data_IF_072843816489
#
_entry.id   IF_072843816489
#
_cell.length_a   1.000
_cell.length_b   1.000
_cell.length_c   1.000
_cell.angle_alpha   90.00
_cell.angle_beta   90.00
_cell.angle_gamma   90.00
#
_symmetry.space_group_name_H-M   'P 1'
#
loop_
_entity.id
_entity.type
_entity.pdbx_description
1 polymer ?
#
# COMPACT_ATOMS: atom_id res chain seq x y z
N UNK A 1 11.64 -9.16 42.69
CA UNK A 1 12.52 -9.87 41.59
C UNK A 1 11.75 -9.51 40.45
N UNK A 2 11.23 -8.55 39.59
CA UNK A 2 10.73 -8.91 38.50
C UNK A 2 11.91 -9.05 37.13
N UNK A 3 11.39 -10.32 36.36
CA UNK A 3 11.70 -10.75 35.50
C UNK A 3 11.66 -9.62 34.34
N UNK A 4 12.56 -8.91 33.98
CA UNK A 4 12.47 -7.99 32.20
C UNK A 4 11.95 -9.28 30.92
N UNK A 5 10.70 -8.75 30.60
CA UNK A 5 10.79 -9.79 29.43
C UNK A 5 11.66 -9.49 28.49
N UNK A 6 11.93 -10.13 27.89
CA UNK A 6 13.16 -9.72 26.75
C UNK A 6 12.43 -9.05 25.72
N UNK A 7 13.29 -7.84 25.98
CA UNK A 7 13.24 -6.73 24.34
C UNK A 7 13.43 -7.78 23.32
N UNK A 8 12.45 -8.31 22.42
CA UNK A 8 12.14 -8.97 21.47
C UNK A 8 12.58 -7.79 20.48
N UNK A 9 13.90 -7.60 19.44
CA UNK A 9 13.93 -6.16 18.85
C UNK A 9 13.11 -6.23 17.86
N UNK A 10 12.32 -5.00 17.39
CA UNK A 10 11.33 -4.56 16.83
C UNK A 10 12.14 -4.88 15.41
N UNK A 11 10.71 -5.65 14.45
CA UNK A 11 11.31 -5.86 13.23
C UNK A 11 11.47 -4.59 12.38
N UNK A 12 12.48 -4.45 11.73
CA UNK A 12 12.60 -3.11 10.54
C UNK A 12 12.09 -3.64 9.12
N UNK A 13 10.68 -2.96 8.79
CA UNK A 13 10.99 -2.87 7.29
C UNK A 13 11.41 -1.70 6.73
N UNK A 14 12.01 -2.05 5.86
CA UNK A 14 13.08 -0.71 5.20
C UNK A 14 12.08 0.19 4.10
N UNK A 15 10.84 -0.37 3.48
CA UNK A 15 10.46 -0.07 2.63
C UNK A 15 9.28 -1.11 1.87
N UNK A 16 7.93 -0.50 1.56
CA UNK A 16 6.85 -0.59 0.68
C UNK A 16 7.78 -1.43 -0.95
N UNK A 17 7.35 -2.58 -0.96
CA UNK A 17 8.25 -2.99 -2.29
C UNK A 17 7.10 -3.19 -3.65
N UNK A 18 6.01 -3.85 -3.33
CA UNK A 18 4.98 -3.80 -4.21
C UNK A 18 3.61 -4.01 -3.73
N UNK A 19 2.31 -3.97 -4.33
CA UNK A 19 1.13 -4.58 -4.02
C UNK A 19 0.71 -6.02 -4.82
N UNK A 20 0.14 -7.20 -4.81
CA UNK A 20 0.02 -7.87 -5.67
C UNK A 20 -1.40 -8.37 -5.63
N UNK A 21 -1.57 -8.31 -6.85
CA UNK A 21 -3.76 -8.49 -6.63
C UNK A 21 -3.74 -9.71 -7.44
N UNK A 22 -5.17 -10.04 -7.50
CA UNK A 22 -5.37 -11.09 -8.20
C UNK A 22 -6.40 -10.98 -9.33
N UNK A 23 -6.28 -11.04 -10.40
CA UNK A 23 -7.50 -10.69 -11.55
C UNK A 23 -8.20 -12.21 -11.98
N UNK A 24 -9.37 -11.92 -12.55
CA UNK A 24 -10.00 -13.34 -13.46
C UNK A 24 -9.45 -12.91 -14.76
N UNK A 25 -9.02 -11.79 -15.35
CA UNK A 25 -8.99 -10.93 -16.52
C UNK A 25 -7.33 -10.49 -16.85
N UNK A 26 -6.73 -11.34 -16.71
CA UNK A 26 -5.24 -10.48 -16.76
C UNK A 26 -4.79 -9.81 -18.21
N UNK A 27 -5.81 -10.02 -18.90
CA UNK A 27 -5.33 -8.80 -20.24
C UNK A 27 -5.79 -7.80 -20.11
N UNK A 28 -7.39 -7.54 -19.64
CA UNK A 28 -8.12 -6.50 -19.00
C UNK A 28 -7.00 -5.59 -17.92
N UNK A 29 -6.80 -6.35 -16.69
CA UNK A 29 -5.63 -5.88 -15.96
C UNK A 29 -4.40 -5.25 -16.62
N UNK A 30 -4.24 -6.14 -17.35
CA UNK A 30 -2.38 -5.44 -18.49
C UNK A 30 -2.94 -4.04 -19.01
N UNK A 31 -3.88 -4.14 -20.00
CA UNK A 31 -4.39 -2.63 -20.44
C UNK A 31 -4.33 -1.62 -19.42
N UNK A 32 -5.33 -1.91 -18.63
CA UNK A 32 -5.54 -0.86 -17.30
C UNK A 32 -4.36 -0.45 -16.43
N UNK A 33 -2.89 -1.54 -16.52
CA UNK A 33 -2.10 -0.98 -16.08
C UNK A 33 -1.27 0.08 -16.86
N UNK A 34 -1.10 -0.23 -18.06
CA UNK A 34 -0.16 0.06 -19.37
C UNK A 34 -0.99 1.75 -19.39
N UNK A 35 -1.99 1.40 -20.15
CA UNK A 35 -3.07 2.43 -20.68
C UNK A 35 -3.50 3.69 -19.47
N UNK A 36 -4.05 3.40 -18.68
CA UNK A 36 -4.59 3.72 -17.43
C UNK A 36 -3.71 4.39 -16.32
N UNK A 37 -3.38 3.50 -15.78
CA UNK A 37 -2.55 3.72 -14.86
C UNK A 37 -0.82 4.08 -15.28
N UNK A 38 -0.77 4.31 -16.24
CA UNK A 38 0.63 4.42 -17.25
C UNK A 38 1.83 3.52 -16.52
N UNK A 39 1.61 2.51 -15.99
CA UNK A 39 2.74 1.92 -15.87
C UNK A 39 3.82 0.93 -16.45
N UNK A 40 4.79 0.90 -16.41
CA UNK A 40 5.60 -0.13 -17.33
C UNK A 40 5.40 -1.56 -17.50
N UNK A 41 5.10 -2.27 -18.28
CA UNK A 41 5.14 -3.42 -18.04
C UNK A 41 6.53 -3.86 -18.18
N UNK A 42 6.87 -5.09 -17.50
CA UNK A 42 8.09 -5.16 -17.52
C UNK A 42 8.17 -7.14 -18.42
N UNK A 43 7.24 -8.17 -17.33
CA UNK A 43 7.36 -9.26 -17.79
C UNK A 43 5.42 -9.86 -17.93
N UNK A 44 5.33 -10.39 -18.91
CA UNK A 44 3.90 -10.75 -18.94
C UNK A 44 4.22 -12.64 -19.33
N UNK A 45 3.30 -13.28 -18.74
CA UNK A 45 3.02 -14.88 -18.95
C UNK A 45 1.44 -15.10 -18.76
N UNK A 46 1.22 -16.30 -18.57
CA UNK A 46 -0.43 -16.47 -19.25
C UNK A 46 -0.93 -16.70 -17.75
N UNK A 47 0.02 -16.72 -16.60
CA UNK A 47 -0.71 -16.42 -15.27
C UNK A 47 -0.16 -14.97 -14.46
N UNK A 48 0.98 -14.76 -15.35
CA UNK A 48 1.13 -13.14 -14.34
C UNK A 48 1.74 -11.91 -15.56
N UNK A 49 1.42 -11.05 -14.95
CA UNK A 49 2.26 -9.91 -15.44
C UNK A 49 3.13 -8.52 -14.12
N UNK A 50 3.59 -8.48 -14.57
CA UNK A 50 4.56 -7.31 -13.37
C UNK A 50 4.84 -6.09 -14.03
N UNK A 51 4.86 -5.14 -13.19
CA UNK A 51 5.02 -3.30 -13.88
C UNK A 51 5.56 -2.72 -12.61
N UNK A 52 6.19 -1.61 -13.33
CA UNK A 52 6.80 -0.98 -12.23
C UNK A 52 6.14 0.19 -12.68
N UNK A 53 6.47 1.26 -11.88
CA UNK A 53 6.70 3.08 -11.22
C UNK A 53 7.31 3.79 -10.98
N UNK A 54 9.43 2.74 -10.96
CA UNK A 54 10.26 3.47 -10.47
C UNK A 54 11.90 2.54 -10.47
N UNK A 55 13.19 2.86 -9.33
CA UNK A 55 13.70 2.28 -9.95
C UNK A 55 13.20 0.77 -9.38
N UNK A 56 12.48 0.14 -8.95
CA UNK A 56 12.09 -1.66 -8.21
C UNK A 56 11.81 -2.24 -9.56
N UNK A 57 12.52 -3.21 -9.19
CA UNK A 57 11.65 -4.06 -10.39
C UNK A 57 10.16 -4.37 -10.97
N UNK A 58 9.34 -4.40 -9.73
CA UNK A 58 7.92 -4.12 -9.58
C UNK A 58 7.44 -3.90 -8.80
N UNK A 59 6.25 -3.22 -8.99
CA UNK A 59 5.74 -2.06 -7.37
C UNK A 59 4.44 -2.48 -8.22
N UNK A 60 3.84 -3.88 -9.08
CA UNK A 60 2.35 -4.07 -9.03
C UNK A 60 2.59 -5.52 -9.87
N UNK A 61 1.70 -6.28 -9.37
CA UNK A 61 2.14 -7.75 -9.78
C UNK A 61 0.47 -8.07 -10.33
N UNK A 62 -0.11 -8.37 -11.15
CA UNK A 62 -1.31 -9.08 -11.03
C UNK A 62 -0.81 -10.46 -11.57
N UNK A 63 -1.95 -11.41 -10.70
CA UNK A 63 -1.59 -13.07 -10.93
C UNK A 63 -3.32 -13.27 -11.37
N UNK A 64 -3.45 -14.47 -12.25
CA UNK A 64 -4.90 -14.86 -12.98
C UNK A 64 -5.17 -15.90 -11.44
N UNK A 65 -6.08 -15.41 -10.90
CA UNK A 65 -7.02 -16.18 -9.86
C UNK A 65 -8.14 -15.41 -9.22
N UNK A 66 -8.28 -15.77 -7.64
CA UNK A 66 -9.68 -15.24 -7.08
C UNK A 66 -8.85 -13.55 -6.43
N UNK A 67 -9.69 -12.52 -7.17
CA UNK A 67 -9.28 -11.01 -6.90
C UNK A 67 -9.05 -10.23 -5.14
N UNK A 68 -9.80 -12.11 -4.24
CA UNK A 68 -9.52 -12.07 -3.14
C UNK A 68 -8.14 -11.91 -2.22
N UNK A 69 -7.20 -12.81 -3.30
CA UNK A 69 -6.46 -12.90 -2.87
C UNK A 69 -4.94 -11.78 -3.52
N UNK A 70 -4.92 -10.92 -2.34
CA UNK A 70 -4.03 -9.89 -2.39
C UNK A 70 -3.17 -9.98 -1.62
N UNK A 71 -1.75 -8.99 -1.75
CA UNK A 71 -0.85 -9.30 -0.24
C UNK A 71 0.05 -8.04 -0.91
N UNK A 72 0.70 -7.72 -0.10
CA UNK A 72 1.35 -6.26 0.11
C UNK A 72 3.17 -6.81 0.59
N UNK A 73 3.68 -6.42 -0.53
CA UNK A 73 5.28 -7.11 -0.13
C UNK A 73 5.91 -5.90 0.52
N UNK A 74 6.78 -5.97 1.75
CA UNK A 74 7.53 -5.27 2.57
C UNK A 74 8.77 -5.77 2.44
N UNK A 75 9.58 -4.97 2.47
CA UNK A 75 11.42 -5.35 2.13
C UNK A 75 12.01 -4.87 3.60
N UNK A 76 12.62 -6.27 3.75
CA UNK A 76 13.13 -6.08 4.93
C UNK A 76 14.74 -6.37 4.74
N UNK A 77 15.84 -6.10 5.72
CA UNK A 77 17.09 -6.36 5.01
C UNK A 77 18.13 -7.03 4.78
N UNK A 78 17.97 -8.19 5.77
CA UNK A 78 18.66 -9.57 5.70
C UNK A 78 17.94 -10.63 5.93
N UNK A 79 18.46 -11.88 5.30
CA UNK A 79 17.74 -13.14 6.16
C UNK A 79 17.72 -13.33 7.45
N UNK A 80 18.69 -13.33 8.17
CA UNK A 80 18.37 -12.90 10.08
C UNK A 80 17.23 -12.11 10.58
N UNK A 81 16.91 -10.45 9.77
CA UNK A 81 15.67 -10.06 10.00
C UNK A 81 14.62 -10.76 9.70
N UNK A 82 14.28 -11.70 8.75
CA UNK A 82 13.57 -12.40 8.12
C UNK A 82 13.21 -13.20 9.01
N UNK A 83 14.50 -13.89 9.67
CA UNK A 83 14.13 -15.04 10.42
C UNK A 83 13.71 -14.57 11.76
N UNK A 84 14.13 -13.57 11.84
CA UNK A 84 13.96 -12.96 13.45
C UNK A 84 12.43 -12.86 13.67
N UNK A 85 11.79 -11.79 12.21
CA UNK A 85 10.78 -11.58 12.36
C UNK A 85 9.72 -13.12 12.14
N UNK A 86 10.01 -13.97 11.70
CA UNK A 86 9.39 -15.09 11.51
C UNK A 86 9.39 -15.60 13.09
N UNK A 87 10.22 -15.66 13.75
CA UNK A 87 9.98 -16.30 15.16
C UNK A 87 9.36 -15.11 16.05
N UNK A 88 9.70 -13.52 16.22
CA UNK A 88 8.42 -12.88 16.35
C UNK A 88 6.96 -13.05 16.46
N UNK A 89 6.48 -13.50 15.03
CA UNK A 89 5.68 -13.39 14.75
C UNK A 89 5.21 -14.68 15.02
N UNK A 90 5.51 -15.62 15.33
CA UNK A 90 4.90 -17.06 15.96
C UNK A 90 4.95 -16.82 17.75
N UNK A 91 5.40 -16.18 18.24
CA UNK A 91 5.74 -16.35 19.51
C UNK A 91 4.71 -15.32 19.74
N UNK A 92 4.11 -14.38 19.11
CA UNK A 92 2.87 -13.70 19.27
C UNK A 92 1.26 -14.23 18.34
N UNK A 93 1.77 -15.48 18.21
CA UNK A 93 0.26 -16.49 17.61
C UNK A 93 0.14 -16.38 16.22
N UNK A 94 0.91 -15.58 15.61
CA UNK A 94 1.29 -15.33 13.84
C UNK A 94 2.12 -16.21 12.98
N UNK A 95 1.70 -16.73 12.27
CA UNK A 95 2.13 -18.21 12.05
C UNK A 95 2.78 -16.99 10.29
N UNK A 96 4.11 -17.19 10.23
CA UNK A 96 4.69 -16.88 8.69
C UNK A 96 5.23 -17.87 8.36
N UNK A 97 4.93 -17.92 6.83
CA UNK A 97 5.26 -19.31 6.20
C UNK A 97 6.53 -18.97 4.93
N UNK A 98 7.56 -19.71 4.99
CA UNK A 98 8.39 -19.61 3.82
C UNK A 98 7.73 -19.66 2.52
N UNK A 99 8.34 -19.07 1.64
CA UNK A 99 8.48 -19.07 0.15
C UNK A 99 9.24 -20.31 -0.68
N UNK A 100 8.07 -20.58 -1.16
CA UNK A 100 8.62 -21.89 -2.24
C UNK A 100 9.60 -21.41 -3.44
N UNK A 101 10.49 -22.23 -3.71
CA UNK A 101 11.44 -21.75 -4.98
C UNK A 101 10.81 -20.89 -6.43
N UNK A 102 9.67 -21.95 -6.54
CA UNK A 102 8.61 -20.70 -7.15
C UNK A 102 7.84 -19.22 -7.06
N UNK A 103 7.54 -19.43 -5.76
CA UNK A 103 7.17 -18.06 -5.55
C UNK A 103 8.47 -16.66 -4.85
N UNK A 104 9.44 -17.37 -4.65
CA UNK A 104 10.82 -16.51 -4.88
C UNK A 104 11.27 -15.68 -6.07
N UNK A 105 11.30 -17.06 -7.11
CA UNK A 105 11.53 -16.57 -8.55
C UNK A 105 10.21 -15.54 -9.25
N UNK A 106 8.71 -16.10 -8.97
CA UNK A 106 8.11 -14.80 -8.98
C UNK A 106 8.56 -13.12 -8.76
N UNK A 107 9.14 -13.23 -7.56
CA UNK A 107 8.88 -11.93 -6.90
C UNK A 107 10.16 -11.50 -7.05
N UNK A 108 11.03 -12.36 -7.75
CA UNK A 108 12.60 -12.02 -7.82
C UNK A 108 12.98 -11.19 -6.30
N UNK A 109 12.51 -12.74 -5.67
CA UNK A 109 13.00 -11.81 -3.82
C UNK A 109 14.18 -13.44 -3.42
N UNK A 110 15.30 -12.47 -2.80
CA UNK A 110 16.54 -14.17 -2.45
C UNK A 110 15.92 -14.73 -1.66
N UNK A 111 14.62 -14.03 -0.67
CA UNK A 111 14.00 -14.67 0.73
C UNK A 111 12.62 -14.37 0.98
N UNK A 112 11.82 -14.97 1.21
CA UNK A 112 10.26 -14.80 1.53
C UNK A 112 9.47 -15.63 2.29
N UNK A 113 8.88 -14.58 3.29
CA UNK A 113 7.92 -15.19 3.96
C UNK A 113 6.51 -14.25 4.01
N UNK A 114 5.31 -15.30 4.34
CA UNK A 114 3.82 -14.23 3.92
C UNK A 114 2.89 -14.93 5.45
N UNK A 115 2.70 -14.07 5.91
CA UNK A 115 2.05 -13.91 7.33
C UNK A 115 0.71 -13.46 7.11
N UNK A 116 -0.21 -13.35 7.76
CA UNK A 116 -1.91 -13.06 7.86
C UNK A 116 -2.29 -11.88 8.95
N UNK A 117 -2.39 -10.35 9.27
CA UNK A 117 -2.80 -9.58 10.24
C UNK A 117 -4.54 -10.58 10.30
N UNK A 118 -4.76 -9.63 11.61
CA UNK A 118 -6.30 -10.19 12.10
C UNK A 118 -7.42 -10.06 11.12
N UNK A 119 -7.41 -9.10 10.15
CA UNK A 119 -8.31 -9.26 9.09
C UNK A 119 -8.18 -9.79 8.17
N UNK A 120 -7.29 -10.70 7.93
CA UNK A 120 -6.81 -11.55 7.25
C UNK A 120 -5.81 -11.18 5.80
N UNK A 121 -5.34 -9.78 6.12
CA UNK A 121 -4.51 -9.21 4.97
C UNK A 121 -3.66 -10.05 4.99
N UNK A 122 -3.00 -10.42 3.92
CA UNK A 122 -1.41 -10.96 3.74
C UNK A 122 -0.12 -9.70 3.24
N UNK A 123 0.31 -10.40 3.87
CA UNK A 123 2.07 -9.35 3.72
C UNK A 123 2.96 -10.51 3.26
N UNK A 124 3.89 -10.28 2.73
CA UNK A 124 5.31 -11.13 2.03
C UNK A 124 6.34 -9.97 3.02
N UNK A 125 6.86 -10.83 3.35
CA UNK A 125 8.36 -9.73 3.53
C UNK A 125 9.66 -10.57 2.89
N UNK A 126 10.11 -9.31 2.11
CA UNK A 126 11.06 -9.81 1.24
C UNK A 126 12.12 -9.22 1.12
N UNK A 127 13.30 -10.36 1.39
CA UNK A 127 14.57 -9.68 1.56
C UNK A 127 15.47 -9.87 -0.09
N UNK A 128 16.20 -8.85 -0.25
CA UNK A 128 16.57 -7.97 -1.66
C UNK A 128 15.87 -9.01 -2.61
N UNK A 129 14.56 -7.92 -2.55
CA UNK A 129 14.04 -7.91 -4.11
C UNK A 129 15.01 -7.40 -4.94
N UNK A 130 14.92 -7.83 -6.16
CA UNK A 130 15.61 -7.35 -7.20
C UNK A 130 15.01 -5.88 -7.57
N UNK A 131 16.22 -4.69 -8.21
CA UNK A 131 15.81 -3.30 -8.11
C UNK A 131 16.24 -3.42 -9.77
N UNK A 132 15.73 -2.30 -10.94
CA UNK A 132 15.93 -2.50 -12.11
C UNK A 132 17.24 -0.92 -12.43
N UNK A 133 17.83 -1.72 -12.98
CA UNK A 133 19.19 -0.54 -13.87
C UNK A 133 18.84 -0.22 -14.95
N UNK A 134 17.81 -0.24 -15.39
CA UNK A 134 17.20 0.73 -16.59
C UNK A 134 16.32 1.28 -15.58
N UNK A 135 16.34 3.06 -16.52
CA UNK A 135 15.20 4.44 -16.40
C UNK A 135 14.11 3.65 -16.57
N UNK A 136 13.02 3.92 -15.70
CA UNK A 136 11.87 3.70 -15.74
C UNK A 136 11.30 4.81 -17.32
N UNK A 137 10.50 4.23 -17.87
CA UNK A 137 9.87 4.62 -18.61
C UNK A 137 8.19 4.25 -18.86
N UNK A 138 7.19 5.19 -18.81
CA UNK A 138 5.71 5.21 -18.85
C UNK A 138 5.13 4.84 -19.82
N UNK A 139 3.88 3.31 -19.70
CA UNK A 139 3.61 3.24 -20.55
C UNK A 139 2.56 4.76 -21.46
N UNK A 140 2.74 5.70 -20.63
CA UNK A 140 1.66 6.54 -20.69
C UNK A 140 2.27 7.58 -19.27
N UNK A 141 2.80 8.97 -20.25
CA UNK A 141 3.18 9.87 -19.26
C UNK A 141 2.11 10.94 -18.20
N UNK A 142 1.86 9.81 -16.86
CA UNK A 142 0.95 10.24 -15.76
C UNK A 142 1.69 10.72 -14.69
N UNK A 143 2.72 10.93 -15.43
CA UNK A 143 4.19 11.27 -14.38
C UNK A 143 4.27 11.07 -12.76
N UNK A 144 4.25 9.50 -13.06
CA UNK A 144 4.13 8.91 -11.62
C UNK A 144 6.15 8.39 -11.02
N UNK A 145 6.43 8.96 -10.34
CA UNK A 145 7.75 8.93 -9.37
C UNK A 145 7.41 7.61 -8.43
N UNK A 146 6.39 7.15 -8.41
CA UNK A 146 6.74 6.11 -7.41
C UNK A 146 5.60 5.43 -6.71
N UNK A 147 5.86 4.20 -6.43
CA UNK A 147 4.49 3.34 -5.31
C UNK A 147 4.93 4.03 -4.09
N UNK A 148 3.29 4.70 -3.66
CA UNK A 148 3.13 5.52 -2.63
C UNK A 148 2.88 5.00 -1.58
N UNK A 149 1.74 4.38 -1.25
CA UNK A 149 1.47 3.61 -0.10
C UNK A 149 0.09 2.55 -0.39
N UNK A 150 -0.42 1.55 0.53
CA UNK A 150 -1.07 0.94 0.24
C UNK A 150 -1.84 1.02 1.50
N UNK A 151 -3.37 1.17 0.92
CA UNK A 151 -4.66 1.34 1.82
C UNK A 151 -5.14 0.20 1.85
N UNK A 152 -5.53 -0.62 3.65
CA UNK A 152 -6.07 -2.24 3.26
C UNK A 152 -7.47 -1.71 4.42
N UNK A 153 -8.16 -2.59 3.82
CA UNK A 153 -9.25 -2.74 5.09
C UNK A 153 -8.94 -3.19 6.04
N UNK A 154 -9.57 -3.17 7.26
CA UNK A 154 -9.45 -3.61 8.58
C UNK A 154 -10.73 -3.98 9.27
N UNK A 155 -11.07 -5.19 9.84
CA UNK A 155 -11.99 -5.34 10.78
C UNK A 155 -11.71 -5.25 12.24
N UNK A 156 -10.53 -5.11 12.74
CA UNK A 156 -9.83 -5.47 14.02
C UNK A 156 -8.50 -4.20 13.86
N UNK A 157 -9.08 -2.80 13.48
CA UNK A 157 -8.32 -1.84 13.65
C UNK A 157 -7.36 -1.43 14.88
N UNK A 158 -8.20 -1.60 15.74
CA UNK A 158 -7.18 -1.78 16.96
C UNK A 158 -5.52 -2.88 16.98
N UNK A 159 -5.82 -3.82 16.91
CA UNK A 159 -5.51 -5.04 16.85
C UNK A 159 -4.36 -5.15 15.55
N UNK A 160 -4.94 -4.79 14.28
CA UNK A 160 -3.87 -3.99 13.11
C UNK A 160 -2.82 -3.60 13.44
N UNK A 161 -3.65 -2.20 13.97
CA UNK A 161 -2.49 -1.56 14.31
C UNK A 161 -1.50 -1.72 15.29
N UNK A 162 -1.76 -2.32 16.12
CA UNK A 162 -1.03 -2.82 17.44
C UNK A 162 0.38 -4.05 16.84
N UNK A 163 -0.55 -4.60 15.81
CA UNK A 163 0.66 -5.10 15.12
C UNK A 163 1.95 -4.65 14.34
N UNK A 164 1.94 -3.45 13.65
CA UNK A 164 2.54 -2.52 12.71
C UNK A 164 3.45 -1.55 13.67
N UNK A 165 2.89 -1.75 15.57
CA UNK A 165 3.31 -0.61 16.20
C UNK A 165 4.15 -1.12 17.23
N UNK A 166 4.21 -2.60 17.58
CA UNK A 166 4.68 -3.48 18.91
C UNK A 166 5.54 -4.14 18.26
N UNK A 167 5.74 -4.79 17.23
CA UNK A 167 6.18 -5.96 16.75
C UNK A 167 7.05 -5.63 15.33
N UNK A 168 6.38 -4.43 14.89
CA UNK A 168 7.63 -4.13 13.89
C UNK A 168 7.48 -2.06 14.47
N UNK A 169 8.31 -1.36 12.87
CA UNK A 169 8.87 -0.51 13.44
C UNK A 169 7.85 0.95 12.73
N UNK A 170 6.91 0.24 12.39
CA UNK A 170 5.75 0.86 12.16
C UNK A 170 5.41 2.11 13.25
N UNK A 171 4.98 3.43 12.64
CA UNK A 171 4.81 4.29 13.71
C UNK A 171 3.28 5.26 13.21
N UNK A 172 2.18 5.59 13.84
CA UNK A 172 0.92 6.24 13.40
C UNK A 172 1.37 7.39 13.67
N UNK A 173 1.15 8.14 12.28
CA UNK A 173 1.54 9.33 11.86
C UNK A 173 -0.11 9.97 12.64
N UNK A 174 -0.88 9.87 11.92
CA UNK A 174 -2.45 10.15 12.06
C UNK A 174 -3.42 9.51 12.22
N UNK A 175 -4.85 9.65 12.99
CA UNK A 175 -5.62 8.97 12.82
C UNK A 175 -7.12 10.10 12.08
N UNK A 176 -7.93 9.10 11.26
CA UNK A 176 -9.57 9.60 11.08
C UNK A 176 -10.40 8.82 11.87
N UNK A 177 -11.12 8.73 12.47
CA UNK A 177 -12.04 8.14 13.57
C UNK A 177 -10.97 6.68 13.65
N UNK A 178 -11.40 5.43 13.57
CA UNK A 178 -10.35 4.36 13.60
C UNK A 178 -9.62 4.01 12.67
N UNK A 179 -9.64 4.82 11.63
CA UNK A 179 -8.32 4.91 10.55
C UNK A 179 -6.93 4.87 10.97
N UNK A 180 -6.20 4.49 10.71
CA UNK A 180 -4.92 4.45 10.94
C UNK A 180 -3.86 4.97 9.57
N UNK A 181 -2.96 5.53 9.98
CA UNK A 181 -1.99 6.10 8.93
C UNK A 181 -0.58 5.51 9.51
N UNK A 182 0.01 4.59 8.75
CA UNK A 182 1.55 4.00 9.40
C UNK A 182 2.23 4.07 8.62
N UNK A 183 3.38 4.96 9.26
CA UNK A 183 5.01 5.06 8.10
C UNK A 183 5.53 3.87 9.16
N UNK A 184 7.00 3.91 7.96
CA UNK A 184 7.88 3.03 8.34
C UNK A 184 9.53 3.85 7.55
N UNK A 185 8.88 4.96 6.86
CA UNK A 185 10.10 5.82 6.63
C UNK A 185 9.49 7.63 6.95
N UNK A 186 10.02 8.33 6.18
CA UNK A 186 9.79 10.11 6.14
C UNK A 186 8.26 10.39 5.46
N UNK A 187 7.74 9.07 4.85
CA UNK A 187 6.78 9.40 4.27
C UNK A 187 5.82 9.51 5.27
N UNK A 188 4.36 10.34 5.35
CA UNK A 188 3.68 10.41 5.98
C UNK A 188 3.06 9.09 6.56
N UNK A 189 2.73 8.04 5.32
CA UNK A 189 2.28 6.77 5.64
C UNK A 189 2.50 5.86 4.52
N UNK A 190 2.88 4.74 4.31
CA UNK A 190 3.46 3.28 3.59
C UNK A 190 1.93 2.80 3.68
N UNK A 191 1.14 2.04 4.69
CA UNK A 191 0.22 1.38 5.11
C UNK A 191 -0.86 2.76 5.14
N UNK A 192 -2.24 2.38 5.13
CA UNK A 192 -3.29 3.33 5.68
C UNK A 192 -4.64 2.09 5.88
N UNK A 193 -4.95 1.80 7.24
CA UNK A 193 -6.01 0.98 7.41
C UNK A 193 -7.31 1.75 8.03
N UNK A 194 -8.01 1.32 6.88
CA UNK A 194 -9.09 1.84 7.14
C UNK A 194 -10.49 0.63 7.47
N UNK A 195 -11.10 1.24 8.65
CA UNK A 195 -12.26 0.50 9.27
C UNK A 195 -13.45 -0.16 8.06
N UNK A 196 -13.61 -1.27 8.17
CA UNK A 196 -14.57 -1.96 6.97
C UNK A 196 -15.17 -3.33 7.79
N UNK A 197 -16.05 -3.73 6.74
CA UNK A 197 -16.49 -5.25 7.27
C UNK A 197 -15.64 -6.59 6.88
N UNK A 198 -14.82 -6.59 6.17
CA UNK A 198 -13.87 -7.62 5.91
C UNK A 198 -12.19 -6.77 5.10
N UNK A 199 -11.12 -7.81 5.52
CA UNK A 199 -10.07 -7.66 4.72
C UNK A 199 -9.90 -6.94 3.36
N UNK A 200 -8.75 -6.98 3.24
CA UNK A 200 -8.27 -6.73 1.75
C UNK A 200 -8.02 -5.33 1.37
N UNK A 201 -6.86 -5.69 0.34
CA UNK A 201 -6.67 -4.34 -0.32
C UNK A 201 -7.42 -2.97 -0.60
N UNK A 202 -7.73 -1.97 -0.23
CA UNK A 202 -8.39 -0.86 -0.47
C UNK A 202 -7.85 -0.13 -1.97
N UNK A 203 -6.83 0.11 -1.52
CA UNK A 203 -6.35 1.38 -3.04
C UNK A 203 -4.86 1.21 -3.09
N UNK A 204 -4.20 0.96 -4.27
CA UNK A 204 -2.96 0.90 -4.33
C UNK A 204 -2.61 2.66 -4.81
N UNK A 205 -1.57 3.46 -4.21
CA UNK A 205 -1.17 5.03 -4.14
C UNK A 205 0.12 4.92 -4.84
N UNK A 206 0.06 5.50 -5.76
CA UNK A 206 0.98 6.29 -6.57
C UNK A 206 1.40 7.66 -7.00
N UNK A 207 2.64 8.22 -6.57
CA UNK A 207 2.27 9.23 -6.32
C UNK A 207 3.12 9.91 -7.48
N UNK A 208 2.73 11.04 -7.81
CA UNK A 208 3.33 11.76 -9.20
C UNK A 208 3.91 13.06 -8.99
N UNK A 209 4.05 13.88 -9.54
CA UNK A 209 4.90 14.83 -9.77
C UNK A 209 4.36 15.94 -9.03
N UNK A 210 2.94 16.35 -9.12
CA UNK A 210 2.08 17.34 -8.48
C UNK A 210 0.90 17.83 -9.06
N UNK A 211 0.32 18.98 -8.60
CA UNK A 211 -1.19 18.97 -8.63
C UNK A 211 -1.21 19.12 -10.37
N UNK A 212 -0.20 19.61 -11.26
CA UNK A 212 -0.60 19.50 -12.27
C UNK A 212 -0.62 17.75 -12.70
N UNK A 213 -0.41 17.29 -12.59
CA UNK A 213 -0.54 15.59 -13.02
C UNK A 213 -2.12 15.46 -12.20
N UNK A 214 -1.87 15.12 -11.57
CA UNK A 214 -3.34 15.24 -10.31
C UNK A 214 -4.72 15.96 -11.40
N UNK A 215 -4.82 16.84 -11.88
CA UNK A 215 -5.64 17.90 -12.81
C UNK A 215 -5.15 17.22 -14.50
N UNK A 216 -4.84 16.88 -14.82
CA UNK A 216 -4.29 16.42 -16.13
C UNK A 216 -5.07 14.51 -16.25
N UNK A 217 -4.72 13.94 -14.89
CA UNK A 217 -5.10 12.84 -14.73
C UNK A 217 -6.83 12.49 -14.87
N UNK A 218 -7.56 13.70 -13.77
CA UNK A 218 -8.60 14.02 -13.87
C UNK A 218 -9.50 13.97 -15.04
N UNK A 219 -8.73 14.87 -16.24
CA UNK A 219 -9.65 14.94 -17.43
C UNK A 219 -9.23 13.91 -18.65
N UNK A 220 -8.23 13.05 -17.87
CA UNK A 220 -7.89 11.80 -18.73
C UNK A 220 -8.55 10.70 -18.48
N UNK A 221 -9.34 10.72 -17.19
CA UNK A 221 -9.92 9.49 -16.91
C UNK A 221 -11.17 9.64 -17.08
N UNK A 222 -11.68 10.85 -17.13
CA UNK A 222 -13.07 11.16 -17.68
C UNK A 222 -13.11 10.27 -18.84
N UNK A 223 -12.26 11.45 -20.14
CA UNK A 223 -12.56 10.99 -21.43
C UNK A 223 -12.27 9.34 -21.55
N UNK A 224 -11.63 8.37 -20.67
CA UNK A 224 -11.54 7.36 -20.84
C UNK A 224 -12.43 6.60 -20.27
N UNK A 225 -13.70 7.49 -19.42
CA UNK A 225 -14.43 6.87 -18.88
C UNK A 225 -14.55 5.71 -17.74
N UNK A 226 -12.92 6.34 -17.09
CA UNK A 226 -13.08 5.81 -15.86
C UNK A 226 -13.48 6.49 -14.79
N UNK A 227 -14.27 5.77 -13.96
CA UNK A 227 -14.55 5.96 -12.44
C UNK A 227 -14.05 6.83 -12.02
N UNK A 228 -13.98 8.04 -11.28
CA UNK A 228 -13.26 8.69 -9.93
C UNK A 228 -14.13 8.64 -8.97
N UNK A 229 -13.77 8.27 -7.94
CA UNK A 229 -14.88 7.86 -6.66
C UNK A 229 -14.03 8.23 -5.60
N UNK A 230 -13.34 9.15 -5.47
CA UNK A 230 -12.91 10.45 -4.91
C UNK A 230 -11.82 11.30 -5.08
N UNK A 231 -12.16 12.76 -5.19
CA UNK A 231 -11.31 13.39 -5.67
C UNK A 231 -11.36 14.28 -6.86
N UNK A 232 -10.78 15.27 -7.34
CA UNK A 232 -9.72 15.75 -6.51
C UNK A 232 -9.92 16.30 -5.22
N UNK A 233 -9.25 16.28 -4.38
CA UNK A 233 -9.19 16.69 -2.84
C UNK A 233 -7.64 16.55 -2.49
N UNK A 234 -7.76 17.59 -1.01
CA UNK A 234 -6.63 17.58 -0.11
C UNK A 234 -6.69 17.00 1.14
N UNK A 235 -5.94 15.70 1.55
CA UNK A 235 -5.97 15.13 3.00
C UNK A 235 -5.26 16.26 4.36
N UNK A 236 -6.70 16.16 4.94
CA UNK A 236 -6.13 16.55 6.01
C UNK A 236 -4.93 16.60 7.27
N UNK A 237 -4.46 14.98 7.23
CA UNK A 237 -3.77 14.65 7.67
C UNK A 237 -2.98 14.44 7.28
N UNK A 238 -2.61 14.25 5.88
CA UNK A 238 -0.83 13.86 5.26
C UNK A 238 -0.48 14.74 4.25
N UNK A 239 -1.36 15.92 3.99
CA UNK A 239 -1.52 17.15 3.35
C UNK A 239 -1.42 17.25 1.72
N UNK A 240 -1.23 15.74 1.43
CA UNK A 240 -1.40 15.28 0.14
C UNK A 240 -3.00 15.42 -0.78
N UNK A 241 -2.48 16.09 -1.91
CA UNK A 241 -3.52 16.13 -2.90
C UNK A 241 -3.71 14.71 -3.22
N UNK A 242 -4.61 14.54 -3.46
CA UNK A 242 -5.23 12.98 -4.47
C UNK A 242 -6.39 12.86 -5.47
N UNK A 243 -6.32 11.84 -6.01
CA UNK A 243 -7.33 11.40 -6.85
C UNK A 243 -7.05 10.33 -7.10
N UNK A 244 -8.91 9.68 -6.48
CA UNK A 244 -9.05 8.14 -6.67
C UNK A 244 -9.94 7.57 -7.48
N UNK A 245 -9.56 6.28 -8.34
CA UNK A 245 -10.37 6.19 -9.06
C UNK A 245 -10.57 4.74 -9.27
N UNK A 246 -11.77 4.11 -9.87
CA UNK A 246 -11.58 2.60 -9.92
C UNK A 246 -10.87 1.72 -10.75
N UNK A 247 -10.49 0.71 -10.71
CA UNK A 247 -9.75 -0.01 -11.53
C UNK A 247 -10.61 -1.97 -11.97
N UNK A 248 -9.87 -2.68 -12.38
CA UNK A 248 -10.54 -3.74 -12.20
C UNK A 248 -10.95 -4.41 -11.36
N UNK A 249 -11.54 -4.94 -11.27
CA UNK A 249 -12.13 -6.11 -9.90
C UNK A 249 -12.99 -5.30 -9.00
N UNK A 250 -12.90 -4.23 -9.09
CA UNK A 250 -13.75 -2.99 -7.80
C UNK A 250 -12.49 -2.45 -7.19
N UNK A 251 -11.18 -2.83 -7.67
CA UNK A 251 -9.52 -2.16 -7.17
C UNK A 251 -9.64 -1.17 -7.37
N UNK A 252 -9.18 0.07 -6.13
CA UNK A 252 -9.16 1.41 -6.28
C UNK A 252 -7.62 1.69 -6.24
N UNK A 253 -7.19 2.26 -7.01
CA UNK A 253 -6.11 3.28 -7.70
C UNK A 253 -6.34 4.89 -7.15
N UNK A 254 -4.85 5.16 -6.79
CA UNK A 254 -4.97 7.06 -6.30
C UNK A 254 -3.21 7.23 -6.97
N UNK A 255 -4.03 8.53 -7.56
CA UNK A 255 -3.04 9.18 -7.84
C UNK A 255 -2.22 9.96 -6.55
N UNK A 256 -1.12 10.62 -6.21
CA UNK A 256 -0.97 11.54 -4.68
C UNK A 256 -0.12 12.17 -5.10
N UNK A 257 0.01 13.56 -4.44
CA UNK A 257 0.96 14.42 -4.60
C UNK A 257 1.20 15.26 -3.27
N UNK A 258 1.97 16.03 -3.20
CA UNK A 258 2.79 16.86 -2.03
C UNK A 258 2.55 16.23 -0.63
N UNK A 259 2.54 15.35 -0.36
CA UNK A 259 2.48 14.70 1.00
C UNK A 259 3.62 15.63 1.46
N UNK A 260 3.29 15.37 2.94
CA UNK A 260 4.10 15.95 4.00
C UNK A 260 5.46 14.82 4.33
N UNK A 261 6.23 15.10 4.40
CA UNK A 261 7.40 14.40 5.17
C UNK A 261 7.82 14.64 6.51
N UNK A 262 7.76 13.39 7.03
CA UNK A 262 8.25 13.49 8.74
C UNK A 262 9.75 12.76 9.16
N UNK A 263 10.63 13.88 9.02
CA UNK A 263 12.14 13.81 8.79
C UNK A 263 12.67 13.40 10.30
N UNK A 264 11.89 14.30 11.09
CA UNK A 264 12.18 14.23 12.42
C UNK A 264 11.38 13.29 13.70
N UNK A 265 11.09 11.97 13.53
CA UNK A 265 10.36 10.76 14.02
C UNK A 265 9.65 11.29 15.80
N UNK A 266 11.05 12.60 16.44
CA UNK A 266 10.82 12.85 18.03
C UNK A 266 9.70 14.21 17.86
N UNK A 267 9.52 14.71 16.83
CA UNK A 267 9.23 16.43 17.00
C UNK A 267 7.17 16.00 16.63
N UNK A 268 7.36 14.82 15.90
CA UNK A 268 6.10 14.03 15.07
C UNK A 268 5.07 14.09 16.27
N UNK A 269 3.96 15.10 16.21
CA UNK A 269 2.92 15.01 17.30
C UNK A 269 1.39 13.89 16.38
N UNK A 270 1.44 12.88 16.84
CA UNK A 270 0.22 12.33 15.99
C UNK A 270 -1.15 12.76 15.71
N UNK A 271 -2.15 13.37 15.09
CA UNK A 271 -3.20 13.81 15.19
C UNK A 271 -4.45 13.41 15.23
N UNK A 272 -5.78 13.34 15.99
CA UNK A 272 -6.91 12.65 16.26
C UNK A 272 -7.73 13.47 15.37
N UNK A 273 -8.28 13.21 13.96
CA UNK A 273 -9.27 13.51 13.31
C UNK A 273 -10.64 12.54 13.52
N UNK A 274 -11.66 13.67 13.80
CA UNK A 274 -12.92 12.97 13.76
C UNK A 274 -13.35 12.43 12.53
N UNK A 275 -14.32 11.39 12.28
CA UNK A 275 -14.68 10.80 11.16
C UNK A 275 -15.70 11.56 10.45
N UNK A 276 -15.25 13.02 10.12
CA UNK A 276 -16.36 13.98 9.30
C UNK A 276 -15.79 14.18 7.75
N UNK A 277 -16.97 14.47 6.82
CA UNK A 277 -16.43 15.14 5.59
C UNK A 277 -14.74 15.02 5.24
N UNK A 278 -14.72 16.44 6.08
CA UNK A 278 -13.61 17.78 5.98
C UNK A 278 -12.47 16.88 6.26
N UNK A 279 -12.78 15.74 7.09
CA UNK A 279 -11.23 14.82 7.74
C UNK A 279 -10.67 14.24 6.51
N UNK A 280 -11.57 13.78 5.41
CA UNK A 280 -11.15 13.06 4.24
C UNK A 280 -10.56 13.84 3.19
N UNK A 281 -11.57 14.82 3.26
CA UNK A 281 -11.11 15.93 1.97
C UNK A 281 -11.17 17.83 2.51
N UNK A 282 -9.95 18.27 2.74
CA UNK A 282 -10.21 19.34 2.71
C UNK A 282 -10.47 20.45 1.87
N UNK A 283 -11.06 19.44 0.95
CA UNK A 283 -11.14 20.42 -0.32
C UNK A 283 -13.27 20.25 -0.93
N UNK A 284 -13.29 19.31 0.16
CA UNK A 284 -14.77 18.90 0.36
C UNK A 284 -15.66 18.42 -0.43
N UNK A 285 -14.42 17.31 -1.76
CA UNK A 285 -14.93 16.16 -2.12
C UNK A 285 -15.48 14.96 -1.54
N UNK A 286 -16.54 14.43 -2.27
CA UNK A 286 -17.02 13.30 -1.02
C UNK A 286 -16.47 12.17 -1.82
N UNK A 287 -16.83 10.87 -1.32
CA UNK A 287 -16.50 9.69 -1.56
C UNK A 287 -17.41 9.05 -1.73
N UNK A 288 -17.81 8.02 -2.51
CA UNK A 288 -18.70 7.04 -2.58
C UNK A 288 -18.34 5.72 -2.12
N UNK A 289 -17.29 5.79 -1.58
CA UNK A 289 -16.38 4.39 -0.80
C UNK A 289 -16.58 4.82 0.62
N UNK A 290 -17.42 3.77 1.24
CA UNK A 290 -17.69 3.83 2.48
C UNK A 290 -16.26 3.78 3.16
N UNK A 291 -15.46 3.27 3.16
CA UNK A 291 -14.28 3.52 4.11
C UNK A 291 -13.70 4.91 3.79
N UNK A 292 -13.81 5.54 2.97
CA UNK A 292 -13.39 7.12 2.63
C UNK A 292 -14.87 8.05 2.75
N UNK A 293 -15.69 7.54 3.50
CA UNK A 293 -17.12 8.62 3.82
C UNK A 293 -16.72 8.58 5.34
N UNK A 294 -17.46 9.86 5.74
CA UNK A 294 -18.22 10.35 7.19
C UNK A 294 -18.91 9.52 7.41
N UNK A 295 -19.36 9.11 8.98
CA UNK A 295 -19.91 8.73 9.63
C UNK A 295 -21.31 9.46 9.68
N UNK A 296 -22.55 8.88 9.47
CA UNK A 296 -23.78 9.45 9.22
C UNK A 296 -24.03 10.07 10.70
N UNK A 297 -23.94 11.37 11.06
CA UNK A 297 -24.45 11.35 12.11
C UNK A 297 -26.04 11.14 12.87
#
# INVERSE_FOLDING_TARGET
>A
MGQRGSDLAVIEIEQLRYVRLCTRNLPVAIDFAQRILGLQLIEKSDEQATFRSDFRDHTLVYEVGDPSQQSVGLEVRTQAVLDHAVAVLAANGITATAANAGALARRKARAMASFRDRSGNTFELVVRPETSGWRYFPSRDAGITGLAAAALRTTSSGADEALWTTLFNGRVSDWVGDAAFIRFDDAHHRLALHPSNRGGVLAVEYAVEGLNQIMQAMYFLQSAQVKIVHGPGRRPTSDQIFLTFAGPEDMLFSYVAEGTRITENGAHRPRQFARKRLSFCAWGSESTVPEFAASED
#
